data_IF_507627765891
#
_entry.id   IF_507627765891
#
_cell.length_a   1.000
_cell.length_b   1.000
_cell.length_c   1.000
_cell.angle_alpha   90.00
_cell.angle_beta   90.00
_cell.angle_gamma   90.00
#
_symmetry.space_group_name_H-M   'P 1'
#
loop_
_entity.id
_entity.type
_entity.pdbx_description
1 polymer ?
#
# COMPACT_ATOMS: atom_id res chain seq x y z
N UNK A 1 36.19 20.97 6.02
CA UNK A 1 37.55 19.58 5.79
C UNK A 1 37.04 18.50 5.19
N UNK A 2 36.13 18.03 5.62
CA UNK A 2 35.08 16.85 5.21
C UNK A 2 34.52 16.92 3.46
N UNK A 3 34.57 17.66 2.82
CA UNK A 3 34.17 17.66 1.12
C UNK A 3 35.49 17.56 0.46
N UNK A 4 36.68 18.28 1.11
CA UNK A 4 38.24 17.99 0.33
C UNK A 4 38.56 16.89 0.49
N UNK A 5 38.52 16.47 1.69
CA UNK A 5 39.02 14.90 1.83
C UNK A 5 38.50 13.86 1.15
N UNK A 6 36.74 13.83 1.20
CA UNK A 6 36.18 12.99 0.46
C UNK A 6 36.18 12.80 -1.03
N UNK A 7 36.52 14.21 -1.44
CA UNK A 7 36.84 14.21 -3.04
C UNK A 7 37.67 13.76 -3.70
N UNK A 8 38.88 14.17 -2.86
CA UNK A 8 40.09 13.66 -3.06
C UNK A 8 40.33 12.30 -3.02
N UNK A 9 39.68 11.40 -1.87
CA UNK A 9 39.53 9.65 -1.25
C UNK A 9 39.18 9.09 -2.57
N UNK A 10 37.56 9.59 -2.75
CA UNK A 10 36.83 9.16 -4.11
C UNK A 10 37.51 8.78 -5.60
N UNK A 11 38.37 9.86 -5.29
CA UNK A 11 38.90 9.92 -6.42
C UNK A 11 39.90 9.34 -6.82
N UNK A 12 40.94 9.29 -6.04
CA UNK A 12 42.24 8.32 -5.49
C UNK A 12 41.61 6.98 -5.92
N UNK A 13 40.98 6.14 -5.16
CA UNK A 13 40.30 4.80 -4.70
C UNK A 13 39.66 4.34 -6.42
N UNK A 14 38.71 5.26 -6.41
CA UNK A 14 38.42 4.91 -8.19
C UNK A 14 39.62 5.15 -8.94
N UNK A 15 40.00 6.15 -9.31
CA UNK A 15 41.35 5.99 -10.12
C UNK A 15 42.20 4.55 -10.14
N UNK A 16 42.77 4.61 -8.86
CA UNK A 16 43.80 3.52 -8.52
C UNK A 16 42.91 1.94 -9.08
N UNK A 17 41.44 1.54 -8.87
CA UNK A 17 41.41 0.49 -9.00
C UNK A 17 40.85 0.05 -10.58
N UNK A 18 40.40 1.79 -11.54
CA UNK A 18 40.51 1.94 -13.13
C UNK A 18 41.87 1.68 -13.21
N UNK A 19 43.21 1.92 -12.71
CA UNK A 19 44.24 1.43 -13.19
C UNK A 19 45.19 1.12 -12.94
N UNK A 20 45.13 -0.12 -11.64
CA UNK A 20 45.28 -1.03 -11.60
C UNK A 20 44.44 -2.16 -12.60
N UNK A 21 43.59 -2.27 -12.52
CA UNK A 21 42.41 -3.25 -13.44
C UNK A 21 43.15 -3.11 -15.76
N UNK A 22 43.55 -1.83 -15.94
CA UNK A 22 43.81 -1.77 -16.75
C UNK A 22 45.34 -2.13 -16.82
N UNK A 23 46.04 -2.51 -15.98
CA UNK A 23 47.48 -2.32 -16.16
C UNK A 23 47.86 -4.15 -16.23
N UNK A 24 46.17 -5.01 -15.56
CA UNK A 24 46.36 -5.99 -15.61
C UNK A 24 45.75 -6.96 -17.06
N UNK A 25 44.95 -5.90 -17.71
CA UNK A 25 44.75 -6.33 -19.21
C UNK A 25 45.44 -6.03 -19.82
N UNK A 26 46.11 -4.80 -19.96
CA UNK A 26 47.09 -4.65 -21.07
C UNK A 26 48.04 -5.11 -20.90
N UNK A 27 48.87 -5.56 -19.61
CA UNK A 27 49.85 -6.31 -19.66
C UNK A 27 51.24 -5.56 -19.65
N UNK A 28 50.74 -3.77 -18.80
CA UNK A 28 51.99 -2.94 -19.18
C UNK A 28 52.97 -3.23 -17.63
N UNK A 29 54.13 -2.70 -18.82
CA UNK A 29 55.28 -2.71 -17.79
C UNK A 29 55.24 -2.25 -16.41
N UNK A 30 55.81 -2.63 -15.56
CA UNK A 30 55.84 -1.88 -13.99
C UNK A 30 55.89 -0.17 -13.97
N UNK A 31 57.19 -0.20 -14.39
CA UNK A 31 57.53 1.52 -14.25
C UNK A 31 56.50 2.22 -15.14
N UNK A 32 55.56 1.64 -16.20
CA UNK A 32 54.75 2.77 -16.65
C UNK A 32 53.57 2.77 -15.58
N UNK A 33 53.08 1.38 -14.98
CA UNK A 33 52.12 1.40 -14.17
C UNK A 33 52.27 2.45 -12.53
N UNK A 34 54.07 1.91 -11.94
CA UNK A 34 54.32 3.14 -10.90
C UNK A 34 54.41 4.56 -11.05
N UNK A 35 55.26 5.14 -12.00
CA UNK A 35 55.92 6.32 -12.65
C UNK A 35 55.35 7.03 -13.59
N UNK A 36 54.20 6.16 -14.62
CA UNK A 36 53.24 6.91 -15.57
C UNK A 36 51.79 6.99 -15.13
N UNK A 37 51.22 6.09 -14.55
CA UNK A 37 49.77 6.33 -14.23
C UNK A 37 49.49 6.45 -12.71
N UNK A 38 49.78 6.33 -11.83
CA UNK A 38 49.70 6.28 -10.49
C UNK A 38 50.15 8.23 -10.15
N UNK A 39 51.08 8.88 -10.59
CA UNK A 39 50.92 10.42 -10.42
C UNK A 39 50.01 10.86 -11.14
N UNK A 40 49.19 10.56 -12.14
CA UNK A 40 48.05 11.48 -12.35
C UNK A 40 47.21 11.08 -12.00
N UNK A 41 46.63 10.02 -11.19
CA UNK A 41 45.65 9.33 -9.79
C UNK A 41 45.79 10.62 -8.92
N UNK A 42 46.77 10.91 -8.67
CA UNK A 42 47.20 11.53 -7.49
C UNK A 42 46.85 13.05 -7.97
N UNK A 43 47.03 13.44 -8.78
CA UNK A 43 47.19 14.62 -9.65
C UNK A 43 45.48 15.16 -9.81
N UNK A 44 45.06 14.45 -10.46
CA UNK A 44 43.63 14.59 -10.71
C UNK A 44 42.98 14.61 -9.21
N UNK A 45 43.51 13.42 -8.23
CA UNK A 45 42.24 13.34 -6.88
C UNK A 45 42.73 15.08 -6.16
N UNK A 46 43.98 15.58 -6.15
CA UNK A 46 44.23 16.93 -6.24
C UNK A 46 43.07 17.65 -6.07
N UNK A 47 43.50 18.00 -7.76
CA UNK A 47 42.67 18.70 -8.38
C UNK A 47 40.61 18.73 -7.85
N UNK A 48 40.68 17.34 -8.19
CA UNK A 48 39.07 17.51 -7.79
C UNK A 48 38.58 17.29 -5.92
N UNK A 49 39.60 17.41 -5.16
CA UNK A 49 39.71 17.74 -3.60
C UNK A 49 39.69 19.67 -3.63
N UNK A 50 40.50 20.19 -4.80
CA UNK A 50 40.18 22.04 -4.48
C UNK A 50 39.43 22.11 -4.98
N UNK A 51 38.95 22.13 -5.76
CA UNK A 51 37.59 22.15 -7.02
C UNK A 51 36.17 21.93 -6.33
N UNK A 52 36.37 20.58 -5.65
CA UNK A 52 35.03 20.39 -4.59
C UNK A 52 34.06 21.27 -4.04
N UNK A 53 34.81 21.93 -3.16
CA UNK A 53 34.46 23.17 -2.12
C UNK A 53 34.48 24.27 -2.91
N UNK A 54 35.18 24.82 -3.95
CA UNK A 54 34.32 25.72 -4.68
C UNK A 54 33.35 25.97 -5.12
N UNK A 55 32.95 24.93 -5.96
CA UNK A 55 31.37 24.46 -6.05
C UNK A 55 30.29 24.05 -5.13
N UNK A 56 31.00 23.55 -4.12
CA UNK A 56 29.94 22.86 -3.01
C UNK A 56 29.86 24.31 -1.61
N UNK A 57 30.38 24.93 -1.56
CA UNK A 57 30.29 26.36 -0.48
C UNK A 57 29.05 27.26 -0.97
N UNK A 58 29.34 27.84 -2.38
CA UNK A 58 28.44 28.38 -3.26
C UNK A 58 27.34 28.00 -3.02
N UNK A 59 27.05 26.83 -3.55
CA UNK A 59 26.01 25.99 -3.61
C UNK A 59 25.24 25.55 -2.62
N UNK A 60 25.86 25.63 -1.60
CA UNK A 60 25.08 25.31 -0.10
C UNK A 60 24.81 26.32 0.24
N UNK A 61 25.74 27.93 0.20
CA UNK A 61 24.88 29.10 0.08
C UNK A 61 23.97 29.41 -0.28
N UNK A 62 23.85 28.94 -1.59
CA UNK A 62 22.51 29.73 -2.30
C UNK A 62 21.18 28.70 -2.20
N UNK A 63 21.69 27.58 -1.89
CA UNK A 63 20.39 26.51 -1.68
C UNK A 63 19.89 26.69 -0.06
N UNK A 64 20.33 27.46 1.00
CA UNK A 64 20.15 28.04 2.33
C UNK A 64 19.14 29.34 2.08
N UNK A 65 20.13 29.76 1.57
CA UNK A 65 19.19 31.62 0.97
C UNK A 65 18.03 31.17 0.70
N UNK A 66 17.77 30.25 -0.11
CA UNK A 66 16.20 30.01 -0.56
C UNK A 66 15.14 29.21 0.13
N UNK A 67 15.54 28.81 1.00
CA UNK A 67 14.95 27.97 2.14
C UNK A 67 14.86 26.39 1.46
N UNK A 68 15.57 26.46 0.47
CA UNK A 68 15.40 24.65 -0.35
C UNK A 68 16.47 23.46 0.88
N UNK A 69 16.94 24.20 1.75
CA UNK A 69 17.69 23.24 2.77
C UNK A 69 17.45 23.54 4.02
N UNK A 70 17.12 22.83 5.09
CA UNK A 70 17.05 23.18 6.31
C UNK A 70 18.54 23.80 6.74
N UNK A 71 18.27 24.96 7.78
CA UNK A 71 19.89 24.90 8.60
C UNK A 71 20.11 24.23 9.33
N UNK A 72 21.52 23.77 9.63
CA UNK A 72 21.73 23.13 10.65
C UNK A 72 21.19 23.51 11.97
N UNK A 73 20.90 24.59 12.42
CA UNK A 73 20.29 24.44 13.86
C UNK A 73 18.94 24.40 14.07
N UNK A 74 17.80 24.22 12.52
CA UNK A 74 16.68 24.17 12.74
C UNK A 74 16.46 22.40 12.57
N UNK A 75 17.67 21.37 12.19
CA UNK A 75 17.84 19.92 12.82
C UNK A 75 18.27 19.41 13.94
N UNK A 76 18.17 20.63 14.73
CA UNK A 76 18.54 20.55 16.21
C UNK A 76 17.53 20.95 17.06
N UNK A 77 16.61 22.10 16.69
CA UNK A 77 15.65 22.67 17.65
C UNK A 77 13.89 21.85 17.48
N UNK A 78 14.27 20.81 16.32
CA UNK A 78 12.85 20.03 16.25
C UNK A 78 12.90 18.85 16.99
N UNK A 79 13.55 18.48 18.35
CA UNK A 79 13.92 17.25 18.77
C UNK A 79 12.97 16.96 19.86
N UNK A 80 12.24 18.20 20.33
CA UNK A 80 11.57 18.28 21.64
C UNK A 80 10.04 17.69 21.49
N UNK A 81 9.40 17.77 20.55
CA UNK A 81 8.00 16.80 21.16
C UNK A 81 7.95 15.49 19.92
N UNK A 82 8.88 15.04 19.01
CA UNK A 82 8.67 13.66 18.60
C UNK A 82 8.79 13.02 19.72
N UNK A 83 7.37 12.21 20.24
CA UNK A 83 7.78 10.69 20.67
C UNK A 83 7.91 9.93 19.63
N UNK A 84 9.18 9.46 19.99
CA UNK A 84 9.98 8.12 19.06
C UNK A 84 9.00 7.07 19.01
N UNK A 85 7.92 6.95 18.47
CA UNK A 85 7.72 5.49 18.23
C UNK A 85 8.85 4.77 17.66
N UNK A 86 8.65 3.73 18.43
CA UNK A 86 9.94 2.54 17.62
C UNK A 86 10.10 2.85 16.35
N UNK A 87 11.34 2.92 15.93
CA UNK A 87 11.71 2.32 14.17
C UNK A 87 11.02 1.59 13.61
N UNK A 88 9.66 1.43 13.41
CA UNK A 88 9.17 0.44 12.47
C UNK A 88 9.92 0.22 11.33
N UNK A 89 10.96 -1.10 11.59
CA UNK A 89 11.53 -1.89 10.53
C UNK A 89 10.68 -2.08 9.51
N UNK A 90 11.15 -1.55 8.39
CA UNK A 90 10.78 -1.81 7.19
C UNK A 90 10.66 -3.27 6.02
N UNK A 91 9.61 -3.78 6.43
CA UNK A 91 9.59 -5.25 5.50
C UNK A 91 10.26 -5.36 3.95
N UNK A 92 9.78 -4.50 3.42
CA UNK A 92 9.72 -4.06 2.23
C UNK A 92 10.40 -2.59 2.07
N UNK A 93 11.34 -2.39 1.37
CA UNK A 93 11.58 -0.85 1.03
C UNK A 93 11.69 -0.38 -0.70
N UNK A 94 10.86 0.45 -1.19
CA UNK A 94 11.41 0.21 -3.03
C UNK A 94 11.93 1.73 -2.69
N UNK A 95 12.79 1.90 -3.63
CA UNK A 95 13.77 3.17 -3.58
C UNK A 95 13.83 3.39 -4.84
N UNK A 96 13.49 4.63 -5.17
CA UNK A 96 13.33 5.31 -6.96
C UNK A 96 13.65 4.36 -7.88
N UNK A 97 12.61 3.04 -7.63
CA UNK A 97 12.36 2.58 -8.59
C UNK A 97 11.23 2.87 -9.78
N UNK A 98 12.06 2.47 -11.34
CA UNK A 98 11.35 2.59 -12.26
C UNK A 98 11.67 0.94 -13.19
N UNK A 99 10.37 0.89 -13.60
CA UNK A 99 10.32 -0.64 -14.26
C UNK A 99 9.75 -0.17 -15.73
N UNK A 100 10.77 -0.85 -16.66
CA UNK A 100 10.21 -1.06 -17.87
C UNK A 100 10.06 -2.55 -18.63
N UNK A 101 8.93 -3.05 -18.93
CA UNK A 101 8.73 -4.17 -20.06
C UNK A 101 9.73 -4.65 -21.15
N UNK A 102 10.24 -6.05 -20.68
CA UNK A 102 10.90 -6.09 -21.85
C UNK A 102 10.27 -5.42 -23.67
N UNK A 103 11.39 -4.77 -24.17
CA UNK A 103 11.07 -4.02 -25.52
C UNK A 103 10.07 -2.89 -25.36
N UNK A 104 9.74 -2.54 -24.22
CA UNK A 104 9.05 -1.29 -23.83
C UNK A 104 9.97 -0.23 -23.41
N UNK A 105 9.89 0.99 -24.31
CA UNK A 105 10.39 2.72 -24.25
C UNK A 105 10.21 3.59 -23.16
N UNK A 106 8.63 3.06 -22.72
CA UNK A 106 7.92 3.55 -21.06
C UNK A 106 7.93 2.88 -20.11
N UNK A 107 8.23 3.34 -18.72
CA UNK A 107 8.08 2.31 -17.92
C UNK A 107 6.88 2.78 -17.78
N UNK A 108 7.08 1.10 -16.94
CA UNK A 108 5.37 1.14 -16.35
C UNK A 108 4.95 1.59 -14.74
N UNK A 109 6.33 1.88 -14.24
CA UNK A 109 6.42 2.41 -12.40
C UNK A 109 7.80 3.17 -13.10
N UNK A 110 7.32 4.25 -12.12
CA UNK A 110 8.32 5.91 -12.49
C UNK A 110 8.30 6.50 -11.07
N UNK A 111 9.42 6.40 -10.51
CA UNK A 111 9.97 6.49 -9.31
C UNK A 111 9.51 6.36 -8.33
N UNK A 112 8.75 4.76 -8.12
CA UNK A 112 7.98 4.03 -6.79
C UNK A 112 9.08 4.43 -5.86
N UNK A 113 8.37 4.97 -4.34
CA UNK A 113 9.45 4.87 -3.44
C UNK A 113 7.81 4.88 -2.58
N UNK A 114 8.11 3.40 -1.80
CA UNK A 114 7.15 2.78 -0.28
C UNK A 114 7.94 2.20 0.39
N UNK A 115 7.66 2.39 1.50
CA UNK A 115 8.29 1.55 2.39
C UNK A 115 6.67 0.78 2.95
N UNK A 116 7.24 -0.45 3.26
CA UNK A 116 6.10 -1.21 4.09
C UNK A 116 6.36 -1.93 5.25
N UNK A 117 6.31 -1.49 6.66
CA UNK A 117 6.45 -1.76 7.66
C UNK A 117 6.03 -2.70 8.52
N UNK A 118 6.83 -3.45 9.37
CA UNK A 118 6.35 -4.98 9.88
C UNK A 118 4.90 -4.17 11.19
N UNK A 119 3.61 -5.35 10.40
CA UNK A 119 3.02 -5.47 10.73
C UNK A 119 1.69 -4.48 10.07
N UNK A 120 1.96 -3.80 8.99
CA UNK A 120 1.22 -3.07 8.38
C UNK A 120 0.15 -4.07 7.64
N UNK A 121 -1.47 -3.50 7.52
CA UNK A 121 -2.30 -3.89 6.48
C UNK A 121 -2.38 -2.51 5.63
N UNK A 122 -1.24 -2.61 4.11
CA UNK A 122 -1.42 -1.93 3.12
C UNK A 122 -2.21 -1.95 2.01
N UNK A 123 -3.05 -1.74 1.80
CA UNK A 123 -3.93 -1.46 0.57
C UNK A 123 -3.40 -0.81 -0.77
N UNK A 124 -2.67 -1.07 -1.92
CA UNK A 124 -2.69 -0.19 -3.09
C UNK A 124 -3.65 -0.27 -3.84
N UNK A 125 -3.93 0.74 -4.58
CA UNK A 125 -5.33 0.78 -4.80
C UNK A 125 -4.74 1.83 -6.65
N UNK A 126 -5.92 2.13 -7.03
CA UNK A 126 -5.76 2.87 -8.15
C UNK A 126 -6.39 2.24 -9.24
N UNK A 127 -6.32 3.49 -10.66
CA UNK A 127 -7.30 2.62 -11.95
C UNK A 127 -6.84 1.14 -12.75
N UNK A 128 -7.52 1.07 -13.71
CA UNK A 128 -7.37 -0.11 -14.28
C UNK A 128 -5.36 0.07 -15.20
N UNK A 129 -4.96 -0.73 -15.33
CA UNK A 129 -3.37 -0.67 -15.83
C UNK A 129 -2.47 0.84 -15.41
N UNK A 130 -2.83 1.15 -14.15
CA UNK A 130 -1.96 1.78 -13.83
C UNK A 130 -0.21 1.67 -12.99
N UNK A 131 -0.24 0.21 -13.00
CA UNK A 131 0.75 -0.43 -12.04
C UNK A 131 1.01 -1.38 -11.20
N UNK A 132 -0.42 -1.33 -11.27
CA UNK A 132 -0.57 -2.47 -9.22
C UNK A 132 0.17 -3.92 -9.60
N UNK A 133 -0.40 -4.46 -10.69
CA UNK A 133 0.71 -5.66 -10.45
C UNK A 133 2.12 -5.95 -10.46
N UNK A 134 2.36 -4.45 -11.60
CA UNK A 134 3.52 -4.55 -11.71
C UNK A 134 4.06 -4.67 -10.54
N UNK A 135 3.86 -3.77 -9.88
CA UNK A 135 4.56 -3.13 -8.48
C UNK A 135 4.61 -4.30 -7.47
N UNK A 136 3.63 -5.16 -7.95
CA UNK A 136 3.27 -6.77 -6.70
C UNK A 136 4.38 -7.48 -7.48
N UNK A 137 4.56 -7.67 -8.69
CA UNK A 137 6.42 -8.37 -9.32
C UNK A 137 7.38 -7.77 -8.60
N UNK A 138 7.40 -6.36 -8.51
CA UNK A 138 8.62 -5.95 -7.95
C UNK A 138 9.15 -6.30 -6.73
N UNK A 139 7.91 -5.93 -5.87
CA UNK A 139 7.96 -6.16 -4.50
C UNK A 139 8.26 -7.99 -4.39
N UNK A 140 7.68 -8.34 -5.34
CA UNK A 140 8.31 -9.91 -4.50
C UNK A 140 9.87 -10.40 -5.68
N UNK A 141 10.42 -9.85 -6.61
CA UNK A 141 11.67 -9.76 -7.02
C UNK A 141 11.07 -10.18 -8.29
N UNK A 142 10.22 -10.73 -8.73
CA UNK A 142 9.64 -11.43 -9.82
C UNK A 142 10.05 -10.95 -10.80
N UNK A 143 10.33 -9.76 -11.19
CA UNK A 143 10.88 -8.53 -12.04
C UNK A 143 12.17 -7.87 -11.53
N UNK A 144 13.06 -7.55 -12.48
CA UNK A 144 13.17 -8.38 -14.20
C UNK A 144 13.61 -9.81 -13.93
N UNK A 145 13.77 -10.54 -12.59
CA UNK A 145 14.59 -12.29 -12.82
C UNK A 145 13.70 -12.79 -13.63
N UNK A 146 12.48 -13.11 -13.20
CA UNK A 146 11.27 -14.11 -13.72
C UNK A 146 10.47 -13.65 -14.98
N UNK A 147 10.37 -12.04 -15.64
CA UNK A 147 9.56 -11.60 -16.32
C UNK A 147 10.39 -10.75 -17.04
N UNK A 148 11.64 -10.82 -16.88
CA UNK A 148 13.09 -9.83 -17.65
C UNK A 148 12.72 -8.24 -17.50
N UNK A 149 12.96 -7.75 -18.77
CA UNK A 149 12.50 -6.29 -18.25
C UNK A 149 13.95 -5.34 -17.85
N UNK A 150 13.42 -4.46 -17.29
CA UNK A 150 14.79 -3.27 -17.09
C UNK A 150 14.07 -2.53 -15.77
N UNK A 151 14.56 -3.12 -14.77
CA UNK A 151 14.29 -2.23 -13.23
C UNK A 151 15.85 -1.20 -13.36
N UNK A 152 15.52 0.09 -12.74
CA UNK A 152 16.03 0.56 -12.04
C UNK A 152 15.59 1.25 -10.75
N UNK A 153 16.93 1.48 -9.90
CA UNK A 153 16.26 1.91 -8.50
C UNK A 153 16.30 0.99 -8.19
N UNK A 154 16.07 0.57 -6.47
CA UNK A 154 16.25 -0.98 -5.68
C UNK A 154 15.37 -0.80 -4.80
N UNK A 155 14.48 -2.76 -4.44
CA UNK A 155 13.92 -2.72 -3.89
C UNK A 155 14.30 -4.09 -2.88
N UNK A 156 14.33 -3.68 -1.42
CA UNK A 156 14.79 -4.38 -0.36
C UNK A 156 13.81 -4.99 0.37
N UNK A 157 14.54 -6.12 0.91
CA UNK A 157 13.38 -7.14 1.64
C UNK A 157 13.93 -7.24 2.73
N UNK A 158 13.57 -7.07 4.19
CA UNK A 158 14.08 -7.55 5.58
C UNK A 158 15.66 -6.75 5.19
N UNK A 159 15.90 -5.72 4.48
CA UNK A 159 16.97 -5.04 4.80
C UNK A 159 18.05 -5.54 3.68
N UNK A 160 17.49 -6.72 2.92
CA UNK A 160 18.65 -7.30 1.31
C UNK A 160 17.74 -6.78 0.40
N UNK A 161 18.76 -6.21 -0.90
CA UNK A 161 18.35 -6.41 -2.27
C UNK A 161 17.90 -7.16 -3.04
N UNK A 162 16.84 -6.91 -3.81
CA UNK A 162 16.11 -8.29 -4.13
C UNK A 162 17.09 -8.72 -5.39
N UNK A 163 17.62 -8.44 -5.90
CA UNK A 163 18.90 -8.26 -6.97
C UNK A 163 19.90 -9.24 -6.53
N UNK A 164 19.83 -9.15 -4.91
CA UNK A 164 21.30 -9.89 -4.74
C UNK A 164 20.48 -11.42 -4.15
N UNK A 165 19.36 -11.28 -4.02
CA UNK A 165 18.46 -12.94 -3.11
C UNK A 165 17.93 -13.45 -4.67
N UNK A 166 18.26 -15.52 -4.32
CA UNK A 166 17.63 -15.91 -5.36
C UNK A 166 15.95 -15.99 -4.71
N UNK A 167 15.19 -16.44 -6.07
CA UNK A 167 13.61 -16.37 -5.81
C UNK A 167 13.44 -17.24 -4.81
N UNK A 168 14.15 -18.88 -4.57
CA UNK A 168 13.11 -19.13 -3.31
C UNK A 168 13.87 -18.71 -1.77
N UNK A 169 14.87 -18.03 -1.76
CA UNK A 169 15.39 -17.09 -0.72
C UNK A 169 14.00 -16.11 -0.20
N UNK A 170 13.91 -15.45 -1.45
CA UNK A 170 12.58 -14.46 -1.10
C UNK A 170 11.21 -14.99 -0.59
N UNK A 171 11.23 -15.97 -1.36
CA UNK A 171 10.03 -16.57 -0.63
C UNK A 171 10.12 -17.06 0.76
N UNK A 172 10.94 -16.70 1.05
CA UNK A 172 10.82 -17.20 2.84
C UNK A 172 10.49 -16.50 3.85
N UNK A 173 10.53 -14.83 2.61
CA UNK A 173 10.03 -13.66 3.14
C UNK A 173 8.74 -13.13 3.03
N UNK A 174 8.65 -13.41 1.64
CA UNK A 174 7.68 -13.16 0.94
C UNK A 174 6.60 -14.28 0.63
N UNK A 175 5.32 -14.18 0.66
CA UNK A 175 4.46 -15.14 0.51
C UNK A 175 3.47 -14.13 -0.82
N UNK A 176 3.25 -14.68 -1.84
CA UNK A 176 2.12 -14.38 -2.96
C UNK A 176 0.99 -14.78 -3.58
N UNK A 177 0.11 -14.56 -3.33
CA UNK A 177 -1.16 -14.86 -4.17
C UNK A 177 -1.31 -13.95 -5.25
N UNK A 178 -1.48 -14.37 -6.75
CA UNK A 178 -1.88 -13.50 -7.43
C UNK A 178 -3.24 -13.43 -7.94
N UNK A 179 -3.53 -12.99 -8.82
CA UNK A 179 -4.96 -12.53 -9.08
C UNK A 179 -5.61 -14.53 -9.70
N UNK A 180 -5.01 -14.56 -10.92
CA UNK A 180 -4.94 -16.14 -11.10
C UNK A 180 -4.14 -17.30 -10.29
N UNK A 181 -4.41 -17.12 -9.12
CA UNK A 181 -4.98 -18.45 -8.15
C UNK A 181 -4.65 -19.68 -8.38
N UNK A 182 -5.93 -20.03 -9.52
CA UNK A 182 -5.99 -21.53 -9.68
C UNK A 182 -4.55 -21.90 -10.56
N UNK A 183 -3.85 -21.13 -11.27
CA UNK A 183 -2.55 -21.33 -12.06
C UNK A 183 -1.49 -21.59 -10.82
N UNK A 184 -1.42 -21.46 -10.03
CA UNK A 184 -0.61 -21.66 -8.19
C UNK A 184 -0.86 -23.30 -7.70
N UNK A 185 -2.10 -23.54 -8.28
CA UNK A 185 -1.92 -25.02 -7.70
C UNK A 185 -1.50 -26.07 -8.34
N UNK A 186 -1.01 -26.57 -8.32
CA UNK A 186 -0.19 -27.66 -9.27
C UNK A 186 -0.31 -29.17 -8.80
N UNK A 187 -0.90 -29.29 -7.43
CA UNK A 187 -0.83 -31.12 -7.43
C UNK A 187 -2.39 -31.48 -7.15
N UNK A 188 -2.78 -32.50 -6.78
CA UNK A 188 -4.11 -33.19 -6.80
C UNK A 188 -4.55 -32.96 -5.50
N UNK A 189 -4.66 -32.73 -4.32
CA UNK A 189 -4.48 -33.05 -3.12
C UNK A 189 -4.59 -31.51 -2.32
N UNK A 190 -5.40 -31.38 -1.50
CA UNK A 190 -5.46 -30.25 -0.69
C UNK A 190 -4.14 -30.40 0.29
N UNK A 191 -4.06 -31.46 0.85
CA UNK A 191 -2.72 -31.88 1.37
C UNK A 191 -1.41 -32.05 0.99
N UNK A 192 -1.45 -32.69 -0.54
CA UNK A 192 -0.12 -32.15 -1.16
C UNK A 192 -0.01 -30.85 -1.65
N UNK A 193 -0.95 -30.08 -1.59
CA UNK A 193 -0.62 -28.81 -2.08
C UNK A 193 0.22 -27.68 -1.09
N UNK A 194 -0.10 -27.71 -0.12
CA UNK A 194 0.12 -27.68 1.55
C UNK A 194 1.61 -27.90 1.62
N UNK A 195 1.67 -29.16 1.29
CA UNK A 195 3.28 -29.80 2.10
C UNK A 195 4.22 -29.62 1.06
N UNK A 196 3.72 -29.19 -0.77
CA UNK A 196 4.83 -28.87 -1.71
C UNK A 196 5.64 -28.01 -1.66
N UNK A 197 5.26 -26.82 -1.21
CA UNK A 197 6.35 -25.57 -1.31
C UNK A 197 7.77 -26.09 0.31
N UNK A 198 6.75 -27.02 1.61
CA UNK A 198 7.77 -27.57 2.32
C UNK A 198 8.66 -28.81 2.21
N UNK A 199 8.05 -29.44 1.17
CA UNK A 199 8.96 -30.64 0.92
C UNK A 199 9.70 -29.85 -0.09
N UNK A 200 9.66 -29.12 -1.19
CA UNK A 200 10.28 -28.48 -1.86
C UNK A 200 12.17 -27.69 -1.19
N UNK A 201 11.41 -27.06 0.60
CA UNK A 201 12.47 -26.51 1.07
C UNK A 201 13.08 -27.92 1.70
N UNK A 202 12.92 -28.92 1.92
CA UNK A 202 13.57 -30.18 2.63
C UNK A 202 13.29 -30.40 3.99
N UNK A 203 12.23 -29.90 4.27
CA UNK A 203 11.13 -29.94 5.62
C UNK A 203 11.13 -31.26 6.00
N UNK A 204 11.49 -31.94 7.07
CA UNK A 204 11.29 -32.91 7.70
C UNK A 204 9.61 -33.35 7.71
N UNK A 205 9.40 -34.64 7.38
CA UNK A 205 7.69 -35.07 7.95
C UNK A 205 7.32 -34.88 9.11
N UNK A 206 7.34 -34.36 9.83
CA UNK A 206 6.81 -34.08 11.39
C UNK A 206 6.42 -33.25 11.17
N UNK A 207 7.32 -31.68 11.06
CA UNK A 207 6.98 -30.56 10.38
C UNK A 207 6.12 -30.40 9.55
N UNK A 208 6.03 -30.95 8.89
CA UNK A 208 5.49 -30.58 7.18
C UNK A 208 3.76 -31.25 7.74
N UNK A 209 3.69 -32.12 8.65
CA UNK A 209 2.50 -32.32 9.49
C UNK A 209 2.28 -31.56 10.14
N UNK A 210 2.65 -31.03 11.30
CA UNK A 210 2.50 -30.24 12.05
C UNK A 210 2.07 -28.77 11.72
N UNK A 211 2.70 -28.62 10.80
CA UNK A 211 2.54 -26.93 10.07
C UNK A 211 1.44 -27.05 8.83
N UNK A 212 1.17 -28.14 8.43
CA UNK A 212 -0.01 -28.54 7.81
C UNK A 212 -0.98 -28.03 8.31
N UNK A 213 -1.21 -28.84 9.37
CA UNK A 213 -2.74 -28.85 10.85
C UNK A 213 -2.71 -27.69 11.31
N UNK A 214 -1.66 -26.59 11.51
CA UNK A 214 -1.86 -25.60 11.84
C UNK A 214 -2.50 -24.44 10.80
N UNK A 215 -1.86 -25.06 9.43
CA UNK A 215 -1.98 -24.01 8.47
C UNK A 215 -3.76 -24.28 7.74
N UNK A 216 -3.96 -25.46 8.01
CA UNK A 216 -5.61 -25.28 7.74
C UNK A 216 -6.59 -25.13 8.91
N UNK A 217 -6.03 -25.03 10.10
CA UNK A 217 -6.81 -24.48 10.91
C UNK A 217 -6.60 -23.08 10.60
N UNK A 218 -5.89 -22.39 10.13
CA UNK A 218 -5.60 -20.86 9.84
C UNK A 218 -6.41 -20.66 8.59
N UNK A 219 -6.69 -21.33 7.94
CA UNK A 219 -7.36 -20.78 6.58
C UNK A 219 -8.94 -21.30 6.43
N UNK A 220 -9.24 -22.17 7.69
CA UNK A 220 -10.77 -23.08 7.97
C UNK A 220 -11.40 -24.09 6.62
N UNK A 221 -9.42 -24.82 5.72
CA UNK A 221 -9.84 -26.20 5.25
C UNK A 221 -9.82 -27.35 6.14
N UNK A 222 -9.69 -27.16 7.54
CA UNK A 222 -10.20 -28.66 8.28
C UNK A 222 -11.02 -29.36 7.73
N UNK A 223 -10.90 -30.93 7.81
CA UNK A 223 -11.53 -32.27 7.11
C UNK A 223 -11.23 -32.09 5.42
N UNK A 224 -10.77 -31.08 4.77
CA UNK A 224 -10.55 -31.34 3.43
C UNK A 224 -9.04 -31.70 2.80
N UNK A 225 -9.02 -32.61 3.83
CA UNK A 225 -7.36 -32.32 3.49
C UNK A 225 -6.87 -33.49 2.58
N UNK A 226 -7.57 -34.88 2.32
CA UNK A 226 -7.90 -35.74 1.59
C UNK A 226 -8.48 -35.33 0.26
N UNK A 227 -9.05 -33.84 -0.19
CA UNK A 227 -9.95 -33.63 -1.00
C UNK A 227 -9.21 -33.26 -2.79
N UNK A 228 -9.62 -33.71 -3.61
CA UNK A 228 -8.96 -33.84 -5.05
C UNK A 228 -9.74 -31.59 -5.00
N UNK A 229 -8.48 -31.04 -5.61
CA UNK A 229 -8.50 -29.63 -5.49
C UNK A 229 -9.68 -29.09 -6.74
N UNK A 230 -10.20 -29.73 -7.47
CA UNK A 230 -10.78 -29.58 -8.65
C UNK A 230 -12.30 -30.31 -7.88
N UNK A 231 -12.30 -30.87 -6.65
CA UNK A 231 -13.75 -30.42 -5.68
C UNK A 231 -14.43 -29.23 -5.30
N UNK A 232 -12.66 -28.86 -4.84
CA UNK A 232 -13.59 -27.31 -3.84
C UNK A 232 -14.32 -26.26 -5.04
N UNK A 233 -15.01 -25.83 -4.11
CA UNK A 233 -15.57 -24.04 -4.64
C UNK A 233 -14.29 -22.94 -4.62
N UNK A 234 -14.80 -22.09 -5.44
CA UNK A 234 -14.09 -21.12 -6.18
C UNK A 234 -12.90 -20.67 -4.17
N UNK A 235 -14.00 -19.84 -3.60
CA UNK A 235 -13.47 -19.76 -1.96
C UNK A 235 -12.69 -20.54 -1.35
N UNK A 236 -12.66 -21.88 -1.70
CA UNK A 236 -11.77 -22.66 -0.84
C UNK A 236 -10.19 -22.85 -1.77
N UNK A 237 -10.49 -22.96 -2.82
CA UNK A 237 -8.85 -23.29 -3.75
C UNK A 237 -8.19 -21.85 -3.66
N UNK A 238 -9.04 -20.74 -3.28
CA UNK A 238 -8.00 -19.07 -3.06
C UNK A 238 -7.78 -19.24 -1.42
N UNK A 239 -8.66 -19.78 -0.65
CA UNK A 239 -8.17 -20.24 0.60
C UNK A 239 -6.98 -21.68 0.52
N UNK A 240 -6.25 -22.14 -0.22
CA UNK A 240 -5.50 -23.24 -0.51
C UNK A 240 -4.77 -22.48 -0.76
N UNK A 241 -4.49 -21.32 -1.97
CA UNK A 241 -3.54 -21.07 -2.37
C UNK A 241 -2.94 -19.87 -1.34
N UNK A 242 -3.49 -19.61 -0.36
CA UNK A 242 -3.16 -18.77 0.65
C UNK A 242 -2.39 -19.57 1.60
N UNK A 243 -3.16 -21.31 1.93
CA UNK A 243 -2.62 -22.14 2.89
C UNK A 243 -1.29 -22.31 2.11
N UNK A 244 -0.89 -22.99 1.18
CA UNK A 244 0.13 -22.79 0.77
C UNK A 244 1.66 -22.37 0.78
N UNK A 245 0.75 -21.05 0.35
CA UNK A 245 2.62 -19.76 0.90
C UNK A 245 2.14 -19.95 2.21
N UNK A 246 1.18 -19.39 3.13
CA UNK A 246 1.56 -19.44 4.60
C UNK A 246 2.45 -21.33 5.40
N UNK A 247 2.26 -22.01 4.40
CA UNK A 247 2.87 -23.14 4.79
C UNK A 247 4.60 -22.61 5.31
N UNK A 248 4.87 -21.72 4.52
CA UNK A 248 6.32 -21.65 4.70
C UNK A 248 6.78 -20.54 5.68
N UNK A 249 5.51 -20.05 6.16
CA UNK A 249 5.90 -19.27 7.37
C UNK A 249 5.92 -17.67 6.47
N UNK A 250 5.82 -17.35 5.71
CA UNK A 250 6.23 -15.51 5.25
C UNK A 250 6.33 -14.63 6.47
N UNK A 251 6.79 -13.74 6.74
CA UNK A 251 6.97 -12.66 7.64
C UNK A 251 6.13 -11.54 6.55
N UNK A 252 5.69 -11.70 5.44
CA UNK A 252 4.91 -10.64 4.50
C UNK A 252 4.09 -11.67 3.61
N UNK A 253 2.72 -11.24 3.33
CA UNK A 253 1.85 -11.56 2.63
C UNK A 253 1.64 -10.95 1.53
N UNK A 254 1.72 -10.84 0.31
CA UNK A 254 1.36 -10.06 -0.43
C UNK A 254 0.23 -10.69 -1.74
N UNK A 255 -1.18 -10.23 -1.80
CA UNK A 255 -2.64 -10.73 -2.22
C UNK A 255 -2.72 -9.48 -3.87
N UNK A 256 -2.45 -10.24 -4.96
CA UNK A 256 -2.82 -9.10 -6.02
C UNK A 256 -4.10 -9.35 -6.67
N UNK A 257 -5.40 -8.48 -6.21
CA UNK A 257 -7.21 -8.75 -7.22
C UNK A 257 -7.41 -10.22 -6.10
N UNK A 258 -6.97 -10.25 -5.03
CA UNK A 258 -7.76 -11.73 -4.49
C UNK A 258 -9.38 -11.94 -4.50
N UNK A 259 -10.14 -11.10 -4.39
CA UNK A 259 -11.60 -10.71 -4.92
C UNK A 259 -12.08 -11.34 -6.01
N UNK A 260 -11.40 -11.39 -7.00
CA UNK A 260 -11.64 -10.48 -8.44
C UNK A 260 -12.69 -12.01 -9.12
N UNK A 261 -12.82 -13.37 -8.21
CA UNK A 261 -13.51 -14.46 -8.85
C UNK A 261 -14.17 -15.28 -7.38
N UNK A 262 -14.53 -13.77 -6.59
CA UNK A 262 -15.30 -14.64 -5.45
C UNK A 262 -16.78 -13.31 -5.64
N UNK A 263 -17.79 -14.38 -4.71
CA UNK A 263 -18.86 -13.46 -4.68
C UNK A 263 -18.96 -12.58 -3.20
N UNK A 264 -19.47 -11.79 -2.94
CA UNK A 264 -19.53 -10.83 -2.04
C UNK A 264 -19.05 -12.05 -0.18
N UNK A 265 -20.06 -12.62 -0.06
CA UNK A 265 -19.98 -13.64 1.28
C UNK A 265 -18.36 -14.26 1.15
N UNK A 266 -18.02 -14.48 -0.05
CA UNK A 266 -16.70 -15.47 0.04
C UNK A 266 -15.57 -14.07 0.14
N UNK A 267 -16.07 -12.62 -0.56
CA UNK A 267 -14.91 -11.68 -0.47
C UNK A 267 -14.92 -11.30 1.16
N UNK A 268 -15.70 -11.16 1.74
CA UNK A 268 -15.89 -10.55 3.31
C UNK A 268 -15.46 -11.49 3.85
N UNK A 269 -15.28 -13.00 3.88
CA UNK A 269 -14.76 -14.28 4.79
C UNK A 269 -13.34 -14.33 4.02
N UNK A 270 -12.92 -13.88 3.12
CA UNK A 270 -11.32 -13.93 2.72
C UNK A 270 -10.46 -12.65 3.02
N UNK A 271 -11.04 -11.66 3.19
CA UNK A 271 -10.48 -10.04 4.06
C UNK A 271 -10.93 -10.59 5.86
N UNK A 272 -11.70 -10.94 6.02
CA UNK A 272 -11.58 -11.54 7.53
C UNK A 272 -10.54 -12.37 7.75
N UNK A 273 -10.08 -13.25 6.82
CA UNK A 273 -9.02 -14.79 7.39
C UNK A 273 -8.02 -13.31 7.08
N UNK A 274 -7.72 -12.52 6.04
CA UNK A 274 -6.75 -12.24 5.50
C UNK A 274 -6.31 -11.31 7.07
N UNK A 275 -7.25 -10.41 7.88
CA UNK A 275 -7.44 -9.57 8.54
C UNK A 275 -7.04 -9.87 10.35
N UNK A 276 -7.42 -11.24 10.24
CA UNK A 276 -6.94 -12.08 11.27
C UNK A 276 -5.15 -12.73 11.46
N UNK A 277 -4.95 -12.82 9.85
CA UNK A 277 -3.69 -13.62 9.97
C UNK A 277 -2.81 -12.01 10.18
N UNK A 278 -2.85 -10.91 9.69
CA UNK A 278 -2.31 -9.51 10.23
C UNK A 278 -2.34 -9.33 11.70
N UNK A 279 -3.74 -9.25 12.65
CA UNK A 279 -3.89 -9.15 13.62
C UNK A 279 -3.46 -10.04 14.71
N UNK A 280 -3.84 -11.50 14.44
CA UNK A 280 -3.35 -12.44 15.48
C UNK A 280 -2.29 -13.07 15.28
N UNK A 281 -1.89 -13.04 13.76
CA UNK A 281 -0.56 -13.71 13.76
C UNK A 281 0.65 -12.48 13.45
N UNK A 282 0.36 -11.54 13.08
CA UNK A 282 1.45 -10.22 13.14
C UNK A 282 1.91 -10.77 11.72
N UNK A 283 1.38 -11.22 10.47
CA UNK A 283 1.80 -11.01 9.26
C UNK A 283 1.22 -9.43 8.58
N UNK A 284 2.80 -9.19 8.07
CA UNK A 284 2.57 -7.94 7.48
C UNK A 284 1.83 -8.40 6.16
N UNK A 285 0.41 -7.64 5.64
CA UNK A 285 -0.01 -7.77 4.71
C UNK A 285 0.07 -6.56 3.62
N UNK A 286 0.09 -6.73 2.65
CA UNK A 286 -0.18 -5.93 1.07
C UNK A 286 -1.24 -6.57 0.58
N UNK A 287 -2.42 -5.77 -0.05
CA UNK A 287 -3.71 -6.50 -1.24
C UNK A 287 -3.61 -5.40 -1.83
N UNK A 288 -3.33 -5.52 -3.02
CA UNK A 288 -3.82 -4.92 -3.77
C UNK A 288 -5.25 -5.22 -4.67
N UNK A 289 -5.61 -4.08 -5.08
CA UNK A 289 -7.69 -4.51 -5.17
C UNK A 289 -7.70 -2.95 -5.35
N UNK A 290 -9.45 -3.09 -6.53
CA UNK A 290 -9.47 -2.06 -7.14
C UNK A 290 -11.30 -1.99 -6.04
N UNK A 291 -11.72 -2.74 -5.67
CA UNK A 291 -13.10 -2.53 -4.70
C UNK A 291 -12.23 -2.75 -3.09
N UNK A 292 -12.30 -1.51 -2.76
CA UNK A 292 -12.37 -1.32 -1.32
C UNK A 292 -12.79 -1.36 0.12
N UNK A 293 -14.58 -1.83 0.03
CA UNK A 293 -15.63 -1.83 0.44
C UNK A 293 -15.26 -2.63 1.54
N UNK A 294 -15.15 -4.50 0.85
CA UNK A 294 -14.37 -5.15 1.92
C UNK A 294 -13.11 -5.15 2.58
N UNK A 295 -12.34 -4.73 2.02
CA UNK A 295 -10.84 -4.56 2.84
C UNK A 295 -10.85 -3.42 3.37
N UNK A 296 -11.24 -2.01 3.29
CA UNK A 296 -10.85 -1.13 4.56
C UNK A 296 -11.44 -1.27 5.82
N UNK A 297 -11.86 -2.36 6.27
CA UNK A 297 -11.90 -2.42 7.44
C UNK A 297 -10.87 -3.26 8.65
N UNK A 298 -10.16 -3.56 7.54
CA UNK A 298 -8.27 -4.06 7.90
C UNK A 298 -7.72 -3.05 7.62
N UNK A 299 -7.65 -2.43 6.73
CA UNK A 299 -6.36 -1.43 6.21
C UNK A 299 -6.25 -0.61 7.77
N UNK A 300 -4.76 -0.75 7.52
CA UNK A 300 -4.50 0.88 7.88
C UNK A 300 -3.45 1.98 7.59
N UNK A 301 -3.11 1.74 6.53
CA UNK A 301 -2.07 2.16 5.35
C UNK A 301 -3.12 1.95 4.00
N UNK A 302 -2.92 3.12 2.99
CA UNK A 302 -3.34 2.75 1.83
C UNK A 302 -2.45 3.82 0.75
N UNK A 303 -1.94 2.84 -0.17
CA UNK A 303 -1.31 3.42 -1.38
C UNK A 303 -2.17 4.12 -2.49
N UNK A 304 -2.66 5.10 -2.71
CA UNK A 304 -2.66 5.85 -4.66
C UNK A 304 -1.74 5.43 -5.66
N UNK A 305 -2.01 4.37 -6.41
CA UNK A 305 -1.18 4.35 -8.26
C UNK A 305 -1.84 5.28 -8.59
N UNK A 306 -1.03 6.25 -9.44
CA UNK A 306 -1.70 6.36 -10.84
C UNK A 306 -0.54 6.63 -12.04
N UNK A 307 -1.26 6.52 -13.35
CA UNK A 307 -0.07 6.50 -14.20
C UNK A 307 1.37 5.56 -14.05
N UNK A 308 1.61 5.01 -13.18
CA UNK A 308 2.86 4.09 -12.57
C UNK A 308 3.66 5.32 -11.28
N UNK A 309 2.86 5.94 -10.92
CA UNK A 309 3.46 6.61 -9.58
C UNK A 309 2.68 6.62 -8.52
N UNK A 310 3.56 6.14 -7.18
CA UNK A 310 2.21 6.51 -5.89
C UNK A 310 1.93 8.17 -6.16
N UNK A 311 0.56 8.41 -6.15
CA UNK A 311 0.43 9.63 -6.23
C UNK A 311 -0.47 10.60 -4.43
N UNK A 312 -0.59 9.18 -3.56
CA UNK A 312 -0.55 9.21 -2.12
C UNK A 312 -0.31 7.88 -1.82
N UNK A 313 0.29 7.83 -0.35
CA UNK A 313 0.87 6.81 0.55
C UNK A 313 0.13 7.76 2.25
N UNK A 314 -0.69 7.56 2.68
CA UNK A 314 -0.93 7.25 4.06
C UNK A 314 -2.03 6.84 4.40
N UNK A 315 -2.39 7.43 5.63
CA UNK A 315 -3.94 6.27 6.19
C UNK A 315 -5.01 6.28 5.26
N UNK A 316 -5.98 5.35 5.53
CA UNK A 316 -6.84 5.29 4.93
C UNK A 316 -7.85 6.64 4.91
N UNK A 317 -8.04 7.39 5.72
CA UNK A 317 -9.18 8.27 5.80
C UNK A 317 -8.31 9.53 4.75
N UNK A 318 -7.19 9.65 4.67
CA UNK A 318 -6.26 10.97 4.10
C UNK A 318 -5.95 10.59 2.81
N UNK A 319 -6.06 9.10 2.52
CA UNK A 319 -5.89 8.72 0.94
C UNK A 319 -7.14 8.92 0.10
N UNK A 320 -8.31 8.04 1.22
CA UNK A 320 -9.68 8.19 0.32
C UNK A 320 -10.17 9.81 0.26
N UNK A 321 -9.63 10.66 1.07
CA UNK A 321 -10.20 12.35 0.99
C UNK A 321 -9.75 12.90 -0.34
N UNK A 322 -8.04 12.71 -0.55
CA UNK A 322 -7.47 12.52 -1.57
C UNK A 322 -7.92 12.25 -2.86
N UNK A 323 -8.24 10.82 -2.83
CA UNK A 323 -8.94 10.75 -4.42
C UNK A 323 -10.18 11.34 -4.46
N UNK A 324 -10.84 11.42 -3.56
CA UNK A 324 -12.29 12.35 -3.90
C UNK A 324 -12.03 13.80 -4.19
N UNK A 325 -10.94 14.70 -3.63
CA UNK A 325 -10.98 16.31 -3.87
C UNK A 325 -10.01 16.37 -5.09
N UNK A 326 -9.23 15.32 -5.90
CA UNK A 326 -8.51 14.87 -7.10
C UNK A 326 -8.89 14.70 -8.33
N UNK A 327 -10.39 13.80 -7.80
CA UNK A 327 -11.66 12.66 -8.55
C UNK A 327 -10.92 12.02 -9.25
N UNK A 328 -9.99 11.38 -8.94
CA UNK A 328 -8.85 10.15 -9.19
C UNK A 328 -9.71 8.97 -8.45
N UNK A 329 -9.79 7.48 -9.57
CA UNK A 329 -10.73 7.00 -9.07
C UNK A 329 -11.82 6.57 -8.45
N UNK A 330 -12.70 7.47 -8.35
CA UNK A 330 -13.77 7.80 -7.49
C UNK A 330 -14.95 6.57 -7.32
N UNK A 331 -15.02 6.08 -8.40
CA UNK A 331 -16.29 4.94 -8.43
C UNK A 331 -15.58 4.35 -7.27
N UNK A 332 -14.39 3.98 -7.01
CA UNK A 332 -14.06 2.51 -5.89
C UNK A 332 -14.09 3.01 -4.31
N UNK A 333 -14.14 4.40 -4.17
CA UNK A 333 -14.57 5.05 -3.06
C UNK A 333 -15.60 4.42 -2.72
N UNK A 334 -16.17 4.41 -1.56
CA UNK A 334 -17.53 3.55 -0.50
C UNK A 334 -18.32 4.70 -0.70
N UNK A 335 -19.27 4.35 -0.53
CA UNK A 335 -20.73 5.48 -1.36
C UNK A 335 -20.72 6.20 0.08
N UNK A 336 -20.87 5.48 1.38
CA UNK A 336 -20.70 6.02 3.00
C UNK A 336 -19.56 7.35 2.96
N UNK A 337 -18.41 7.18 2.49
CA UNK A 337 -17.60 8.21 2.34
C UNK A 337 -17.97 9.01 1.37
N UNK A 338 -18.08 8.82 0.16
CA UNK A 338 -18.90 10.04 -0.46
C UNK A 338 -19.96 10.87 -0.02
N UNK A 339 -20.66 10.08 0.62
CA UNK A 339 -21.70 10.93 1.34
C UNK A 339 -21.41 11.83 2.55
N UNK A 340 -20.61 10.88 3.16
CA UNK A 340 -19.49 12.10 3.99
C UNK A 340 -18.66 13.27 3.69
N UNK A 341 -18.22 13.30 2.43
CA UNK A 341 -17.46 14.34 1.87
C UNK A 341 -18.84 15.65 1.70
N UNK A 342 -19.74 15.01 0.49
CA UNK A 342 -20.72 15.86 0.81
C UNK A 342 -21.52 16.83 1.30
N UNK A 343 -21.74 16.05 2.53
CA UNK A 343 -21.78 16.87 3.90
C UNK A 343 -21.39 17.79 4.83
N UNK A 344 -19.73 16.86 4.75
CA UNK A 344 -18.84 17.99 5.27
C UNK A 344 -18.73 19.47 4.36
N UNK A 345 -18.80 19.06 2.84
CA UNK A 345 -18.67 20.39 1.96
C UNK A 345 -19.95 21.29 1.79
N UNK A 346 -21.33 20.59 2.50
CA UNK A 346 -22.57 21.49 2.43
C UNK A 346 -22.55 22.23 4.39
N UNK A 347 -21.22 22.06 4.80
CA UNK A 347 -21.11 22.57 6.00
C UNK A 347 -21.50 21.43 7.57
N UNK A 348 -21.75 20.22 7.53
CA UNK A 348 -21.99 19.28 8.22
C UNK A 348 -20.94 18.74 8.79
N UNK A 349 -20.33 18.67 10.10
CA UNK A 349 -19.30 17.78 10.63
C UNK A 349 -19.62 16.92 11.22
N UNK A 350 -19.04 15.56 11.34
CA UNK A 350 -19.06 14.86 11.73
C UNK A 350 -17.05 14.12 12.53
N UNK A 351 -17.60 13.68 13.66
CA UNK A 351 -15.66 13.85 14.64
C UNK A 351 -14.93 12.71 13.90
N UNK A 352 -15.28 12.09 12.85
CA UNK A 352 -14.56 10.63 12.60
C UNK A 352 -15.28 10.39 10.77
N UNK A 353 -14.51 10.46 9.94
CA UNK A 353 -14.79 10.24 8.37
C UNK A 353 -15.41 8.90 8.68
N UNK A 354 -16.41 9.16 7.66
CA UNK A 354 -17.30 6.78 7.77
C UNK A 354 -16.62 6.60 6.74
N UNK A 355 -16.05 5.54 7.20
CA UNK A 355 -15.24 4.06 6.43
C UNK A 355 -16.37 2.87 6.48
N UNK A 356 -17.57 3.16 7.12
CA UNK A 356 -18.61 1.64 7.38
C UNK A 356 -20.03 2.18 7.59
N UNK A 357 -20.68 1.85 7.40
CA UNK A 357 -22.69 2.06 7.27
C UNK A 357 -22.35 2.25 8.77
N UNK A 358 -21.94 1.33 9.72
CA UNK A 358 -22.17 1.81 11.68
C UNK A 358 -21.21 2.99 11.80
N UNK A 359 -20.29 3.29 11.10
CA UNK A 359 -19.33 5.03 11.34
C UNK A 359 -20.39 6.05 10.86
N UNK A 360 -21.08 5.65 9.58
CA UNK A 360 -22.15 6.98 8.93
C UNK A 360 -23.08 7.11 9.70
N UNK A 361 -24.21 5.79 10.56
CA UNK A 361 -24.94 5.84 11.23
C UNK A 361 -24.51 6.79 12.43
N UNK A 362 -23.86 6.24 13.16
CA UNK A 362 -22.75 7.34 14.34
C UNK A 362 -22.83 8.97 13.93
N UNK A 363 -22.43 9.13 12.93
CA UNK A 363 -22.11 10.35 12.32
C UNK A 363 -23.41 11.21 12.07
N UNK A 364 -24.00 10.49 11.46
CA UNK A 364 -25.56 10.71 11.37
C UNK A 364 -26.33 11.43 12.61
N UNK A 365 -26.28 10.63 13.72
CA UNK A 365 -26.88 11.01 15.05
C UNK A 365 -26.42 12.19 15.42
N UNK A 366 -24.77 12.45 15.09
CA UNK A 366 -23.76 13.82 15.92
C UNK A 366 -24.59 14.68 15.29
N UNK A 367 -24.34 14.99 13.54
CA UNK A 367 -25.43 15.85 12.64
C UNK A 367 -26.45 16.47 13.33
N UNK A 368 -27.27 15.28 13.44
CA UNK A 368 -29.06 15.40 13.80
C UNK A 368 -28.95 16.39 15.33
N UNK A 369 -27.93 15.69 16.74
CA UNK A 369 -27.93 16.27 17.93
C UNK A 369 -27.52 17.59 17.61
N UNK A 370 -26.50 18.13 16.48
CA UNK A 370 -25.79 19.55 16.68
C UNK A 370 -26.98 20.51 16.29
N UNK A 371 -27.77 20.14 15.37
CA UNK A 371 -28.79 20.84 14.56
C UNK A 371 -30.05 20.94 15.41
N UNK A 372 -29.97 20.12 16.56
CA UNK A 372 -31.22 20.32 17.27
C UNK A 372 -30.76 21.20 18.21
N UNK A 373 -29.36 21.29 18.75
CA UNK A 373 -28.75 22.21 20.05
C UNK A 373 -28.97 23.37 19.02
N UNK A 374 -28.38 23.72 17.79
CA UNK A 374 -28.34 24.92 17.48
C UNK A 374 -29.75 25.46 16.93
N UNK A 375 -30.56 24.81 16.77
CA UNK A 375 -32.31 24.89 16.72
C UNK A 375 -32.82 25.93 18.00
N UNK A 376 -32.67 24.87 18.99
CA UNK A 376 -32.81 25.47 20.62
C UNK A 376 -32.30 26.48 20.77
N UNK A 377 -31.07 27.16 20.41
CA UNK A 377 -30.50 28.07 21.05
C UNK A 377 -30.93 28.93 19.89
N UNK A 378 -31.19 29.22 18.51
CA UNK A 378 -31.71 30.19 18.08
C UNK A 378 -33.22 30.28 18.30
N UNK A 379 -33.75 28.91 18.73
CA UNK A 379 -35.43 29.16 19.15
C UNK A 379 -35.86 30.17 20.37
N UNK A 380 -35.00 30.16 21.20
CA UNK A 380 -34.52 31.06 22.76
C UNK A 380 -35.19 32.59 22.46
N UNK A 381 -34.28 33.13 20.88
CA UNK A 381 -34.10 34.64 21.12
C UNK A 381 -35.39 35.01 19.94
N UNK A 382 -36.60 34.75 20.14
CA UNK A 382 -37.74 35.03 19.33
C UNK A 382 -38.76 34.81 20.80
N UNK A 383 -38.75 35.69 22.21
CA UNK A 383 -39.74 35.99 22.91
C UNK A 383 -40.63 36.81 22.20
N UNK A 384 -41.96 36.39 22.40
CA UNK A 384 -42.70 36.59 21.65
C UNK A 384 -43.57 38.21 22.57
N UNK A 385 -43.03 39.90 22.11
CA UNK A 385 -43.64 41.30 22.84
C UNK A 385 -45.04 41.16 22.20
N UNK A 386 -45.78 40.94 23.00
CA UNK A 386 -47.41 41.49 23.01
C UNK A 386 -47.77 41.97 21.91
N UNK A 387 -48.79 40.98 21.29
CA UNK A 387 -50.15 41.57 20.79
C UNK A 387 -51.15 41.28 21.16
N UNK A 388 -51.82 42.24 21.98
CA UNK A 388 -53.20 41.48 22.29
C UNK A 388 -54.31 41.91 21.25
N UNK A 389 -55.62 41.21 21.27
CA UNK A 389 -56.84 41.44 20.97
C UNK A 389 -57.15 41.44 19.14
N UNK A 390 -57.75 40.26 18.89
CA UNK A 390 -59.25 40.91 18.51
C UNK A 390 -59.97 39.62 18.33
N UNK A 391 -60.81 38.74 18.92
CA UNK A 391 -61.87 37.97 18.19
C UNK A 391 -62.61 38.61 17.54
N UNK A 392 -62.34 37.64 16.01
CA UNK A 392 -64.01 37.50 15.49
C UNK A 392 -64.02 36.19 14.72
N UNK A 393 -65.66 36.15 15.29
CA UNK A 393 -66.06 34.58 14.84
C UNK A 393 -66.72 34.45 13.53
N UNK A 394 -66.22 33.17 12.94
CA UNK A 394 -66.93 32.92 12.01
C UNK A 394 -66.69 31.29 11.86
N UNK A 395 -68.19 30.46 11.62
CA UNK A 395 -68.73 29.15 11.73
C UNK A 395 -68.19 28.32 10.83
N UNK A 396 -68.31 27.14 11.05
CA UNK A 396 -67.84 25.66 10.58
C UNK A 396 -68.50 25.28 9.32
N UNK A 397 -67.53 25.05 8.41
CA UNK A 397 -67.76 24.84 6.70
C UNK A 397 -67.66 22.83 7.60
N UNK A 398 -68.96 22.23 6.50
CA UNK A 398 -69.69 20.95 6.86
C UNK A 398 -68.26 19.67 5.93
N UNK A 399 -68.89 18.28 6.96
CA UNK A 399 -68.07 17.34 6.14
C UNK A 399 -69.33 17.33 4.56
N UNK A 400 -68.38 16.39 3.56
CA UNK A 400 -69.20 15.79 2.60
C UNK A 400 -68.51 14.64 2.57
N UNK A 401 -69.49 13.24 3.18
CA UNK A 401 -69.00 11.99 2.94
C UNK A 401 -69.61 11.74 1.60
N UNK A 402 -69.23 10.55 1.02
CA UNK A 402 -70.26 9.82 0.12
C UNK A 402 -69.84 9.85 -1.85
N UNK A 403 -69.23 9.31 -2.22
CA UNK A 403 -69.63 8.20 -3.42
C UNK A 403 -68.99 6.91 -3.14
N UNK A 404 -69.76 6.16 -3.30
CA UNK A 404 -69.12 4.92 -4.04
C UNK A 404 -69.49 4.83 -5.17
N UNK A 405 -69.22 3.28 -5.84
CA UNK A 405 -68.72 2.78 -6.87
C UNK A 405 -69.14 2.28 -8.18
N UNK A 406 -68.08 1.41 -8.53
CA UNK A 406 -68.67 0.26 -9.23
C UNK A 406 -67.52 -0.10 -10.69
N UNK A 407 -67.21 -1.15 -10.18
CA UNK A 407 -66.93 -2.29 -11.56
C UNK A 407 -66.66 -1.88 -12.84
N UNK A 408 -65.82 -2.95 -13.37
CA UNK A 408 -65.82 -3.51 -14.15
C UNK A 408 -64.74 -3.79 -15.32
N UNK A 409 -64.30 -4.78 -15.52
CA UNK A 409 -63.84 -5.85 -16.09
C UNK A 409 -62.61 -5.69 -17.21
N UNK A 410 -61.81 -6.72 -16.46
CA UNK A 410 -61.34 -7.82 -17.80
C UNK A 410 -60.87 -7.14 -19.85
N UNK A 411 -59.71 -8.51 -19.82
CA UNK A 411 -59.45 -8.53 -20.95
C UNK A 411 -58.35 -8.14 -21.02
N UNK A 412 -56.71 -8.49 -21.44
CA UNK A 412 -56.32 -9.57 -22.10
C UNK A 412 -55.05 -9.51 -21.62
#
# INVERSE_FOLDING_TARGET
LTPIVSGFLATVVSGGIFVTLLWQVLGLPNNVYMYGMWPLVLIVGALNGAITPILYIPAQRLFSKRGMLPSADQLTSDHSHMTILPERQAKISIEHVNYYHPKATTPSLKNINLDVHDGDFLVVTGPAGCGKSTLCMAMVGAVPKFYGGRLEGMVFVDGKATTQMEIPELANHIGVVLADYDTQLVTMTVREEVAFAMENRGYDRETIKARSEEVFKQVGLVGLEDRKITSLSGGQRQRLAIASVLATNPTVLVLDEPTSSLDPDGTAELYRLVGDLNQKHGITVVVIDHDLHAVLPYANRMALMVDGSIACDADVPTTLRYMYEHNIHVDALPSVFTTYMELEQAGYHSDEPWLSIESAIKGLHQIEMAHAIQNEVHGESKSPANQTNTVENKQPIQRVDDVQGKDGGAHA
#
